data_IF_757009448993
#
_entry.id   IF_757009448993
#
_cell.length_a   1.000
_cell.length_b   1.000
_cell.length_c   1.000
_cell.angle_alpha   90.00
_cell.angle_beta   90.00
_cell.angle_gamma   90.00
#
_symmetry.space_group_name_H-M   'P 1'
#
loop_
_entity.id
_entity.type
_entity.pdbx_description
1 polymer ?
#
# COMPACT_ATOMS: atom_id res chain seq x y z
N UNK A 1 -53.19 6.61 -10.24
CA UNK A 1 -51.54 7.15 -9.65
C UNK A 1 -50.46 6.16 -11.21
N UNK A 2 -49.60 7.39 -11.52
CA UNK A 2 -48.73 6.71 -12.55
C UNK A 2 -47.34 6.49 -11.10
N UNK A 3 -46.82 5.10 -10.77
CA UNK A 3 -46.28 5.03 -10.05
C UNK A 3 -44.71 5.80 -10.33
N UNK A 4 -44.10 7.16 -9.15
CA UNK A 4 -43.48 7.32 -9.24
C UNK A 4 -42.17 8.12 -9.79
N UNK A 5 -41.89 7.55 -11.27
CA UNK A 5 -40.89 7.59 -12.26
C UNK A 5 -41.46 8.75 -13.04
N UNK A 6 -42.39 9.40 -13.31
CA UNK A 6 -42.79 10.14 -14.23
C UNK A 6 -42.07 11.63 -14.44
N UNK A 7 -41.07 12.19 -13.46
CA UNK A 7 -40.64 13.66 -13.39
C UNK A 7 -38.95 13.59 -13.17
N UNK A 8 -38.22 11.87 -12.72
CA UNK A 8 -37.00 12.50 -12.77
C UNK A 8 -36.26 12.20 -14.11
N UNK A 9 -36.17 13.53 -14.93
CA UNK A 9 -34.97 14.06 -16.51
C UNK A 9 -34.11 13.39 -15.85
N UNK A 10 -33.47 12.31 -16.55
CA UNK A 10 -32.39 11.66 -16.72
C UNK A 10 -31.50 13.26 -17.57
N UNK A 11 -30.03 12.83 -17.12
CA UNK A 11 -29.22 13.95 -18.16
C UNK A 11 -27.70 13.75 -17.32
N UNK A 12 -26.91 14.78 -17.48
CA UNK A 12 -25.25 14.37 -17.33
C UNK A 12 -24.84 15.60 -16.20
N UNK A 13 -25.76 16.18 -15.56
CA UNK A 13 -25.43 17.48 -14.71
C UNK A 13 -25.50 16.75 -13.34
N UNK A 14 -24.81 17.52 -12.54
CA UNK A 14 -25.17 16.75 -10.92
C UNK A 14 -27.18 17.36 -10.41
N UNK A 15 -27.67 18.06 -11.39
CA UNK A 15 -29.24 18.32 -10.72
C UNK A 15 -30.14 17.06 -11.89
N UNK A 16 -29.56 16.11 -12.46
CA UNK A 16 -30.04 15.55 -13.28
C UNK A 16 -30.07 13.79 -12.79
N UNK A 17 -30.74 13.08 -12.81
CA UNK A 17 -30.38 11.60 -12.11
C UNK A 17 -29.62 11.21 -13.97
N UNK A 18 -28.65 10.30 -13.18
CA UNK A 18 -27.74 9.99 -14.16
C UNK A 18 -28.65 8.38 -14.57
N UNK A 19 -28.38 8.22 -16.01
CA UNK A 19 -29.01 6.75 -16.67
C UNK A 19 -28.12 5.82 -15.87
N UNK A 20 -28.58 4.70 -15.73
CA UNK A 20 -27.58 3.49 -14.97
C UNK A 20 -26.41 3.20 -16.17
N UNK A 21 -26.35 3.52 -17.14
CA UNK A 21 -24.93 3.82 -18.01
C UNK A 21 -24.41 4.94 -18.07
N UNK A 22 -24.59 6.07 -17.18
CA UNK A 22 -24.15 6.85 -17.74
C UNK A 22 -22.53 6.82 -16.75
N UNK A 23 -21.66 8.12 -17.64
CA UNK A 23 -20.15 7.44 -16.99
C UNK A 23 -19.73 8.35 -16.01
N UNK A 24 -20.61 8.97 -15.13
CA UNK A 24 -20.74 9.06 -13.88
C UNK A 24 -20.50 8.14 -13.14
N UNK A 25 -20.89 7.39 -13.42
CA UNK A 25 -20.86 5.69 -12.88
C UNK A 25 -20.03 4.98 -13.43
N UNK A 26 -18.88 5.46 -14.13
CA UNK A 26 -17.98 4.64 -14.30
C UNK A 26 -16.42 4.08 -13.76
N UNK A 27 -17.00 5.10 -12.02
CA UNK A 27 -15.85 5.11 -11.00
C UNK A 27 -15.37 3.25 -10.75
N UNK A 28 -16.20 2.54 -11.00
CA UNK A 28 -16.61 1.00 -10.96
C UNK A 28 -17.46 1.01 -9.18
N UNK A 29 -18.77 1.02 -9.21
CA UNK A 29 -19.62 0.98 -8.54
C UNK A 29 -19.35 -0.29 -8.04
N UNK A 30 -18.54 -1.26 -8.26
CA UNK A 30 -18.69 -2.49 -7.65
C UNK A 30 -16.88 -2.46 -8.33
N UNK A 31 -15.72 -2.51 -7.70
CA UNK A 31 -14.61 -3.00 -8.39
C UNK A 31 -14.43 -4.29 -8.66
N UNK A 32 -14.04 -4.27 -10.13
CA UNK A 32 -13.90 -5.54 -10.50
C UNK A 32 -12.23 -6.38 -10.18
N UNK A 33 -12.05 -7.51 -10.25
CA UNK A 33 -10.76 -7.99 -10.05
C UNK A 33 -9.90 -7.14 -11.43
N UNK A 34 -8.50 -7.58 -10.66
CA UNK A 34 -7.32 -6.62 -11.04
C UNK A 34 -7.67 -5.01 -11.18
N UNK A 35 -8.65 -4.52 -11.13
CA UNK A 35 -9.18 -3.18 -10.95
C UNK A 35 -8.57 -2.04 -10.70
N UNK A 36 -8.17 -2.63 -9.60
CA UNK A 36 -7.51 -2.06 -8.10
C UNK A 36 -5.73 -0.94 -8.82
N UNK A 37 -5.79 -0.21 -9.44
CA UNK A 37 -4.16 -0.09 -9.64
C UNK A 37 -3.39 1.23 -8.69
N UNK A 38 -2.52 1.18 -8.41
CA UNK A 38 -1.70 1.86 -7.69
C UNK A 38 -2.39 3.49 -7.54
N UNK A 39 -2.19 3.64 -8.54
CA UNK A 39 -2.79 4.85 -8.73
C UNK A 39 -4.30 5.29 -7.99
N UNK A 40 -5.20 4.31 -7.45
CA UNK A 40 -6.35 4.21 -6.92
C UNK A 40 -6.16 4.18 -5.21
N UNK A 41 -4.73 3.85 -5.36
CA UNK A 41 -4.30 3.57 -3.70
C UNK A 41 -3.91 4.94 -3.18
N UNK A 42 -4.21 5.56 -2.42
CA UNK A 42 -3.55 6.88 -1.99
C UNK A 42 -2.23 6.69 -1.30
N UNK A 43 -0.96 7.18 -1.24
CA UNK A 43 0.31 7.41 -0.35
C UNK A 43 -0.31 8.01 0.98
N UNK A 44 0.73 6.81 1.70
CA UNK A 44 0.57 6.98 2.94
C UNK A 44 -0.72 6.86 3.80
N UNK A 45 -2.08 5.54 2.95
CA UNK A 45 -3.34 5.61 3.91
C UNK A 45 -3.38 4.06 3.61
N UNK A 46 -2.92 3.39 3.87
CA UNK A 46 -2.77 1.83 3.80
C UNK A 46 -1.98 1.79 5.53
N UNK A 47 -2.48 1.12 6.40
CA UNK A 47 -1.89 1.18 7.85
C UNK A 47 -1.88 0.12 8.04
N UNK A 48 -1.41 -0.01 9.78
CA UNK A 48 -1.06 -1.98 9.50
C UNK A 48 -2.46 -2.51 10.56
N UNK A 49 -3.62 -1.35 10.22
CA UNK A 49 -5.22 -1.54 10.40
C UNK A 49 -5.78 -2.59 9.23
N UNK A 50 -5.50 -1.96 8.04
CA UNK A 50 -6.25 -2.51 6.95
C UNK A 50 -5.03 -4.14 6.47
N UNK A 51 -4.18 -4.14 7.06
CA UNK A 51 -3.62 -5.52 6.93
C UNK A 51 -3.98 -6.26 8.05
N UNK A 52 -5.01 -7.63 7.60
CA UNK A 52 -4.95 -8.64 8.12
C UNK A 52 -3.58 -9.81 8.58
N UNK A 53 -3.35 -9.81 10.61
CA UNK A 53 -2.79 -10.62 10.93
C UNK A 53 -1.89 -11.53 10.39
N UNK A 54 -3.22 -12.61 9.78
CA UNK A 54 -2.89 -13.37 9.19
C UNK A 54 -2.84 -13.30 7.39
N UNK A 55 -2.84 -12.07 6.89
CA UNK A 55 -2.23 -12.03 5.49
C UNK A 55 -0.94 -13.01 5.00
N UNK A 56 -0.98 -13.56 4.17
CA UNK A 56 0.45 -14.30 3.45
C UNK A 56 1.21 -13.03 2.50
N UNK A 57 1.46 -12.25 3.28
CA UNK A 57 2.38 -11.18 2.30
C UNK A 57 3.35 -11.61 2.09
N UNK A 58 4.01 -11.93 0.40
CA UNK A 58 5.08 -12.80 0.59
C UNK A 58 6.06 -12.11 0.82
N UNK A 59 7.36 -12.48 1.08
CA UNK A 59 8.41 -11.48 0.95
C UNK A 59 9.07 -10.21 0.63
N UNK A 60 8.73 -11.23 -1.11
CA UNK A 60 9.11 -10.68 -2.28
C UNK A 60 8.37 -9.30 -2.54
N UNK A 61 7.09 -8.92 -2.24
CA UNK A 61 6.45 -7.72 -2.08
C UNK A 61 6.53 -6.92 -1.05
N UNK A 62 7.57 -7.42 -0.17
CA UNK A 62 7.73 -6.36 0.85
C UNK A 62 9.04 -5.51 0.30
N UNK A 63 9.55 -4.11 0.61
CA UNK A 63 11.01 -3.62 -0.05
C UNK A 63 11.99 -4.41 0.50
N UNK A 64 12.73 -4.18 -0.01
CA UNK A 64 14.29 -5.39 -0.01
C UNK A 64 15.19 -4.99 1.54
N UNK A 65 15.74 -5.30 2.00
CA UNK A 65 15.97 -4.97 3.45
C UNK A 65 15.50 -4.45 4.41
N UNK A 66 14.52 -4.91 4.62
CA UNK A 66 13.70 -4.45 6.27
C UNK A 66 13.73 -5.70 6.73
N UNK A 67 14.21 -5.95 7.99
CA UNK A 67 14.12 -6.79 9.34
C UNK A 67 13.41 -5.81 10.50
N UNK A 68 12.46 -6.57 10.97
CA UNK A 68 11.86 -6.20 12.12
C UNK A 68 12.30 -7.07 13.35
N UNK A 69 12.83 -5.85 14.25
CA UNK A 69 14.00 -6.38 15.30
C UNK A 69 13.15 -4.97 16.46
N UNK A 70 14.44 -5.73 17.54
CA UNK A 70 13.73 -4.96 18.73
C UNK A 70 15.13 -4.30 19.36
N UNK A 71 15.25 -3.18 20.05
CA UNK A 71 16.57 -3.19 21.05
C UNK A 71 15.49 -2.78 22.80
N UNK A 72 16.52 -2.63 23.69
CA UNK A 72 15.85 -1.78 24.56
C UNK A 72 15.13 -0.53 24.73
N UNK A 73 14.99 -0.08 23.35
CA UNK A 73 14.51 0.95 23.43
C UNK A 73 12.90 0.67 22.77
N UNK A 74 12.77 -0.42 22.48
CA UNK A 74 11.33 -1.13 21.93
C UNK A 74 11.48 -1.85 20.30
N UNK A 75 10.38 -1.66 19.60
CA UNK A 75 10.44 -2.67 18.36
C UNK A 75 11.42 -1.11 17.11
N UNK A 76 11.94 -1.57 16.38
CA UNK A 76 12.90 -0.80 15.06
C UNK A 76 12.50 -1.63 14.17
N UNK A 77 12.59 -1.08 12.88
CA UNK A 77 13.12 -1.31 11.68
C UNK A 77 14.96 -1.63 11.62
N UNK A 78 15.44 -2.63 10.72
CA UNK A 78 16.55 -2.90 10.72
C UNK A 78 17.02 -3.07 9.71
N UNK A 79 18.57 -2.87 8.85
CA UNK A 79 18.88 -3.06 7.45
C UNK A 79 20.03 -4.15 7.49
N UNK A 80 19.74 -5.13 6.69
CA UNK A 80 20.92 -6.30 6.81
C UNK A 80 22.03 -5.97 5.60
N UNK A 81 23.10 -5.82 6.76
CA UNK A 81 24.29 -5.78 5.50
C UNK A 81 25.24 -6.92 5.67
N UNK A 82 25.56 -7.35 4.11
CA UNK A 82 26.90 -8.22 3.79
C UNK A 82 27.91 -7.36 3.35
N UNK A 83 29.18 -7.87 3.91
CA UNK A 83 30.50 -7.40 3.28
C UNK A 83 31.42 -7.92 3.48
N UNK A 84 32.52 -7.56 2.97
CA UNK A 84 33.93 -8.41 3.97
C UNK A 84 35.03 -7.55 4.83
N UNK A 85 35.46 -8.38 5.56
CA UNK A 85 36.11 -7.73 6.39
C UNK A 85 37.01 -6.04 5.85
N UNK A 86 37.23 -6.06 5.05
CA UNK A 86 37.74 -4.71 4.63
C UNK A 86 36.96 -3.59 4.29
N UNK A 87 35.58 -4.25 3.14
CA UNK A 87 34.55 -3.58 3.08
C UNK A 87 33.89 -2.98 4.62
N UNK A 88 33.80 -3.57 5.63
CA UNK A 88 33.33 -2.84 6.87
C UNK A 88 34.36 -2.08 7.77
N UNK A 89 35.12 -2.47 7.12
CA UNK A 89 36.17 -1.59 8.13
C UNK A 89 36.26 -0.38 7.04
N UNK A 90 36.18 0.03 6.13
CA UNK A 90 36.24 1.37 5.16
C UNK A 90 35.03 1.72 5.30
N UNK A 91 33.64 1.32 6.14
CA UNK A 91 32.28 2.33 6.17
C UNK A 91 33.14 3.26 7.12
N UNK A 92 33.09 4.75 7.23
CA UNK A 92 33.02 5.59 8.08
C UNK A 92 32.13 5.69 9.66
N UNK A 93 31.48 5.69 9.16
CA UNK A 93 30.38 5.33 10.35
C UNK A 93 29.07 4.14 10.27
N UNK A 94 28.94 3.46 11.24
CA UNK A 94 28.11 2.50 11.27
C UNK A 94 26.88 2.87 11.60
N UNK A 95 25.83 2.64 11.00
CA UNK A 95 24.49 2.84 10.92
C UNK A 95 23.86 1.50 12.01
N UNK A 96 23.45 2.36 13.22
CA UNK A 96 22.84 1.78 14.18
C UNK A 96 21.71 1.11 14.41
N UNK A 97 20.95 0.88 12.61
CA UNK A 97 19.95 0.46 12.62
C UNK A 97 20.54 -1.14 11.37
N UNK A 98 21.74 -0.99 11.15
CA UNK A 98 22.11 -1.79 10.14
C UNK A 98 22.42 -2.87 11.16
N UNK A 99 22.26 -4.22 10.79
CA UNK A 99 22.95 -5.71 11.46
C UNK A 99 24.07 -6.28 10.00
N UNK A 100 25.54 -6.03 10.90
CA UNK A 100 26.71 -6.06 9.71
C UNK A 100 26.84 -7.36 9.57
N UNK A 101 26.88 -8.45 8.90
CA UNK A 101 27.22 -9.88 8.82
C UNK A 101 28.88 -9.44 7.53
N UNK A 102 30.25 -10.00 8.42
CA UNK A 102 31.27 -10.22 7.43
C UNK A 102 31.76 -11.10 7.09
N UNK A 103 31.62 -10.87 5.98
CA UNK A 103 32.57 -12.69 5.14
C UNK A 103 34.18 -12.37 5.76
N UNK A 104 34.42 -13.76 5.78
CA UNK A 104 35.71 -13.92 5.91
C UNK A 104 36.48 -13.38 5.16
#
# INVERSE_FOLDING_TARGET
MGAGTSSLTLGTTGTTACAGNDARLADQRVPTDGSVTSAKIADGTIVDADINAAAAIALTKLATGRVAGSDHAGARTLTLWVGTEAQYTAIGTKDANTLYFRTA
#
